data_IF_076570769191
#
_entry.id   IF_076570769191
#
_cell.length_a   1.000
_cell.length_b   1.000
_cell.length_c   1.000
_cell.angle_alpha   90.00
_cell.angle_beta   90.00
_cell.angle_gamma   90.00
#
_symmetry.space_group_name_H-M   'P 1'
#
loop_
_entity.id
_entity.type
_entity.pdbx_description
1 polymer ?
#
# COMPACT_ATOMS: atom_id res chain seq x y z
N UNK A 1 5.37 12.11 8.62
CA UNK A 1 4.63 11.40 7.80
C UNK A 1 3.72 10.59 8.22
N UNK A 2 4.22 8.91 8.36
CA UNK A 2 3.72 8.21 9.50
C UNK A 2 2.86 7.63 10.05
N UNK A 3 3.41 8.96 11.09
CA UNK A 3 2.73 9.49 12.15
C UNK A 3 0.78 10.02 12.34
N UNK A 4 1.40 10.98 11.34
CA UNK A 4 -0.05 11.21 10.78
C UNK A 4 -0.96 10.65 10.33
N UNK A 5 -0.17 9.30 9.18
CA UNK A 5 -1.22 8.84 8.37
C UNK A 5 -1.62 7.85 9.43
N UNK A 6 -0.78 7.31 10.52
CA UNK A 6 -1.28 6.71 11.61
C UNK A 6 -2.73 7.32 12.14
N UNK A 7 -2.22 8.48 12.49
CA UNK A 7 -2.88 9.10 13.48
C UNK A 7 -4.92 9.29 12.74
N UNK A 8 -4.90 9.23 11.23
CA UNK A 8 -5.93 9.42 9.95
C UNK A 8 -5.96 7.97 9.97
N UNK A 9 -6.07 7.38 10.48
CA UNK A 9 -6.28 5.77 10.04
C UNK A 9 -7.38 4.78 10.67
N UNK A 10 -7.74 5.86 11.79
CA UNK A 10 -9.18 5.82 12.35
C UNK A 10 -10.40 5.75 11.52
N UNK A 11 -10.51 6.86 10.69
CA UNK A 11 -11.03 6.90 9.57
C UNK A 11 -11.29 5.83 8.40
N UNK A 12 -10.69 5.44 8.18
CA UNK A 12 -10.57 4.18 7.17
C UNK A 12 -11.04 2.89 8.18
N UNK A 13 -10.69 2.69 8.96
CA UNK A 13 -11.03 1.97 10.02
C UNK A 13 -12.87 1.98 10.26
N UNK A 14 -13.16 3.26 10.34
CA UNK A 14 -14.81 3.52 10.01
C UNK A 14 -15.21 3.07 9.33
N UNK A 15 -14.48 3.40 8.13
CA UNK A 15 -15.40 3.19 6.79
C UNK A 15 -14.98 1.73 6.65
N UNK A 16 -14.82 0.87 7.15
CA UNK A 16 -14.82 -0.74 6.80
C UNK A 16 -13.27 -0.61 6.38
N UNK A 17 -12.22 -0.02 6.08
CA UNK A 17 -10.70 -0.27 5.43
C UNK A 17 -10.22 -1.27 6.51
N UNK A 18 -9.45 -2.79 6.09
CA UNK A 18 -8.35 -3.41 6.54
C UNK A 18 -6.78 -2.88 6.31
N UNK A 19 -6.41 -2.18 7.96
CA UNK A 19 -5.30 -1.48 7.44
C UNK A 19 -4.24 -1.93 8.34
N UNK A 20 -3.29 -2.26 7.84
CA UNK A 20 -2.58 -2.97 8.49
C UNK A 20 -0.76 -2.05 8.14
N UNK A 21 -0.02 -2.51 9.07
CA UNK A 21 1.37 -1.63 9.10
C UNK A 21 2.55 -2.75 9.25
N UNK A 22 3.24 -2.58 8.09
CA UNK A 22 4.80 -3.33 8.26
C UNK A 22 6.08 -2.42 8.53
N UNK A 23 6.67 -2.81 9.85
CA UNK A 23 8.00 -2.09 10.64
C UNK A 23 8.92 -2.94 9.11
N UNK A 24 9.59 -1.16 8.82
CA UNK A 24 10.95 -1.32 8.03
C UNK A 24 11.82 -2.74 8.33
N UNK A 25 11.95 -2.76 9.64
CA UNK A 25 13.19 -3.89 10.37
C UNK A 25 12.50 -5.36 8.83
N UNK A 26 11.32 -5.74 9.07
CA UNK A 26 10.71 -6.81 7.98
C UNK A 26 10.18 -6.68 6.83
N UNK A 27 11.05 -5.48 5.98
CA UNK A 27 10.51 -5.43 4.50
C UNK A 27 11.19 -5.58 3.97
N UNK A 28 12.72 -5.63 4.35
CA UNK A 28 14.24 -5.28 3.48
C UNK A 28 14.45 -6.50 2.62
N UNK A 29 14.05 -7.89 2.64
CA UNK A 29 13.91 -9.20 1.64
C UNK A 29 12.37 -9.04 0.69
N UNK A 30 11.12 -7.60 0.94
CA UNK A 30 10.33 -8.56 -0.17
C UNK A 30 10.48 -7.04 -1.17
N UNK A 31 10.02 -7.55 -2.59
CA UNK A 31 10.39 -7.51 -3.50
C UNK A 31 8.96 -6.10 -3.86
N UNK A 32 9.05 -5.27 -3.61
CA UNK A 32 7.57 -4.49 -3.85
C UNK A 32 8.18 -3.71 -4.89
N UNK A 33 5.96 -2.78 -5.34
CA UNK A 33 6.46 -1.93 -6.64
C UNK A 33 6.89 -0.39 -6.44
N UNK A 34 7.52 -0.45 -7.03
CA UNK A 34 8.38 0.94 -6.44
C UNK A 34 7.55 2.41 -6.33
N UNK A 35 6.31 2.25 -7.20
CA UNK A 35 5.25 3.01 -6.72
C UNK A 35 4.41 2.79 -5.52
N UNK A 36 3.65 3.83 -5.22
CA UNK A 36 2.34 4.04 -4.13
C UNK A 36 0.95 2.97 -5.61
N UNK A 37 0.09 2.62 -5.22
CA UNK A 37 -0.71 1.80 -5.98
C UNK A 37 -1.70 0.81 -5.50
N UNK A 38 -2.66 1.39 -5.83
CA UNK A 38 -4.42 0.25 -5.81
C UNK A 38 -4.03 -1.10 -6.92
N UNK A 39 -4.64 -2.32 -6.57
CA UNK A 39 -5.05 -3.27 -7.20
C UNK A 39 -6.41 -3.07 -7.15
N UNK A 40 -7.65 -3.39 -8.56
CA UNK A 40 -9.05 -3.09 -8.37
C UNK A 40 -9.52 -4.14 -9.08
N UNK A 41 -10.30 -4.96 -8.88
CA UNK A 41 -11.01 -6.36 -9.31
C UNK A 41 -9.71 -7.37 -10.07
N UNK A 42 -9.25 -7.36 -9.33
CA UNK A 42 -7.59 -8.65 -10.08
C UNK A 42 -6.65 -7.93 -11.01
N UNK A 43 -7.48 -6.79 -11.88
CA UNK A 43 -7.15 -6.63 -13.52
C UNK A 43 -7.14 -5.20 -13.77
N UNK A 44 -7.23 -4.62 -12.47
CA UNK A 44 -6.65 -2.80 -12.44
C UNK A 44 -5.88 -2.25 -11.82
N UNK A 45 -4.31 -1.58 -11.97
CA UNK A 45 -3.27 -1.52 -11.29
C UNK A 45 -3.84 0.22 -11.37
N UNK A 46 -3.61 0.95 -10.39
CA UNK A 46 -3.38 2.40 -10.65
C UNK A 46 -2.96 2.91 -9.69
N UNK A 47 -1.12 3.63 -10.57
CA UNK A 47 -0.05 3.58 -9.64
C UNK A 47 -0.05 5.41 -9.27
N UNK A 48 -0.04 5.67 -8.15
CA UNK A 48 -0.11 6.95 -8.30
C UNK A 48 1.58 7.87 -8.63
N UNK A 49 1.53 8.59 -9.15
CA UNK A 49 3.24 9.11 -9.49
C UNK A 49 3.31 10.40 -8.77
N UNK A 50 4.30 10.43 -8.29
CA UNK A 50 4.57 11.95 -7.39
C UNK A 50 6.26 12.01 -7.86
N UNK A 51 5.73 13.81 -7.85
CA UNK A 51 7.39 14.53 -8.09
C UNK A 51 8.82 14.17 -7.12
N UNK A 52 10.05 14.15 -7.67
CA UNK A 52 11.49 13.95 -6.90
C UNK A 52 11.16 15.08 -5.41
N UNK A 53 10.29 15.80 -5.59
CA UNK A 53 9.98 16.84 -4.38
C UNK A 53 8.37 16.15 -3.35
N UNK A 54 7.78 15.01 -3.91
CA UNK A 54 6.90 14.59 -3.40
C UNK A 54 5.76 15.32 -3.58
N UNK A 55 5.42 16.08 -4.47
CA UNK A 55 4.33 16.77 -5.08
C UNK A 55 3.55 15.27 -6.29
N UNK A 56 2.44 15.52 -5.58
CA UNK A 56 1.10 14.57 -6.07
C UNK A 56 1.35 14.77 -7.71
N UNK A 57 1.09 14.43 -8.96
CA UNK A 57 1.52 14.19 -10.23
C UNK A 57 0.11 13.64 -10.84
N UNK A 58 0.14 12.41 -11.31
CA UNK A 58 -1.74 12.21 -11.41
C UNK A 58 -1.45 10.46 -11.09
N UNK A 59 -2.46 9.98 -11.62
CA UNK A 59 -2.47 8.66 -11.46
C UNK A 59 -2.07 8.06 -13.14
N UNK A 60 -2.02 6.68 -13.07
CA UNK A 60 -1.37 5.64 -14.03
C UNK A 60 -2.54 4.45 -14.07
N UNK A 61 -3.05 4.39 -15.02
CA UNK A 61 -4.37 2.99 -14.80
C UNK A 61 -3.91 2.21 -15.68
N UNK A 62 -3.49 1.32 -15.62
CA UNK A 62 -3.03 -0.22 -16.16
C UNK A 62 -4.64 -1.43 -16.08
N UNK A 63 -4.85 -1.70 -17.03
CA UNK A 63 -5.38 -3.13 -17.24
C UNK A 63 -5.07 -4.27 -17.89
N UNK A 64 -4.42 -4.56 -16.31
CA UNK A 64 -3.44 -6.07 -16.43
C UNK A 64 -3.86 -6.90 -15.97
N UNK A 65 -4.17 -8.19 -16.03
CA UNK A 65 -4.78 -9.17 -15.07
C UNK A 65 -3.11 -9.65 -14.52
N UNK A 66 -2.14 -9.78 -15.58
CA UNK A 66 -0.78 -10.55 -15.20
C UNK A 66 0.02 -9.43 -14.10
N UNK A 67 0.07 -8.12 -14.47
CA UNK A 67 0.13 -7.25 -13.33
C UNK A 67 -0.13 -6.87 -12.14
N UNK A 68 -1.75 -6.88 -12.11
CA UNK A 68 -2.08 -6.96 -10.80
C UNK A 68 -1.86 -8.15 -10.03
N UNK A 69 -1.62 -9.40 -10.59
CA UNK A 69 -1.68 -10.51 -9.64
C UNK A 69 -0.18 -10.06 -9.27
N UNK A 70 1.15 -9.47 -10.17
CA UNK A 70 2.20 -9.48 -9.41
C UNK A 70 1.89 -8.58 -7.52
N UNK A 71 1.37 -7.55 -8.66
CA UNK A 71 1.25 -6.24 -7.26
C UNK A 71 0.57 -7.25 -6.21
N UNK A 72 -0.92 -7.59 -6.41
CA UNK A 72 -1.22 -8.57 -5.03
C UNK A 72 -0.34 -9.70 -4.65
N UNK A 73 0.40 -10.25 -5.60
CA UNK A 73 0.88 -10.91 -4.41
C UNK A 73 2.35 -10.39 -3.97
N UNK A 74 2.56 -9.49 -3.97
CA UNK A 74 3.59 -8.65 -3.36
C UNK A 74 3.19 -8.26 -1.95
N UNK A 75 1.38 -7.82 -2.51
CA UNK A 75 1.13 -7.42 -0.95
C UNK A 75 0.31 -8.21 0.07
N UNK A 76 0.09 -9.67 -0.35
CA UNK A 76 0.33 -10.75 0.37
C UNK A 76 1.59 -11.19 0.89
N UNK A 77 2.52 -10.67 0.36
CA UNK A 77 3.64 -11.41 1.22
C UNK A 77 3.73 -10.28 2.34
N UNK A 78 3.41 -8.79 2.05
CA UNK A 78 3.72 -7.74 2.83
C UNK A 78 2.48 -7.87 4.23
N UNK A 79 1.33 -8.85 3.65
CA UNK A 79 0.36 -9.10 4.58
C UNK A 79 0.36 -9.99 5.63
N UNK A 80 1.31 -11.08 5.16
CA UNK A 80 2.05 -11.97 5.86
C UNK A 80 2.59 -11.36 7.33
N UNK A 81 3.32 -10.67 7.05
CA UNK A 81 4.57 -9.73 7.63
C UNK A 81 4.39 -8.65 8.55
N UNK A 82 2.90 -7.99 8.35
CA UNK A 82 2.34 -6.48 8.35
C UNK A 82 1.28 -6.75 9.86
N UNK A 83 1.78 -6.22 10.56
CA UNK A 83 0.22 -5.65 12.21
C UNK A 83 -0.58 -5.31 12.04
N UNK A 84 -1.80 -5.82 12.68
CA UNK A 84 -2.95 -4.69 12.38
C UNK A 84 -3.02 -3.16 13.15
N UNK A 85 -3.13 -2.50 12.80
CA UNK A 85 -3.69 -0.80 13.42
C UNK A 85 -3.27 -0.63 14.69
N UNK A 86 -4.16 -1.32 15.44
CA UNK A 86 -4.21 -1.50 17.16
C UNK A 86 -3.41 -2.35 17.61
N UNK A 87 -2.58 -3.03 17.17
CA UNK A 87 -1.08 -3.85 17.25
C UNK A 87 0.14 -2.73 17.16
N UNK A 88 0.26 -1.81 16.04
CA UNK A 88 1.26 -1.14 15.59
C UNK A 88 1.40 0.33 16.27
N UNK A 89 2.62 0.08 17.39
CA UNK A 89 3.23 1.61 17.90
C UNK A 89 4.01 2.48 16.60
N UNK A 90 3.67 3.37 16.67
CA UNK A 90 4.91 4.36 15.83
C UNK A 90 6.08 4.83 17.42
#
# INVERSE_FOLDING_TARGET
YIAYEHACTHQNIAAGEHVRWLPRSRASDLLLPGNDLWVMDDRLVRFNLFTGNGEFLHHVDLHSTALAKQCTAAFDAVSERALPHEDFEI
#
